data_IF_711399071624
#
_entry.id   IF_711399071624
#
_cell.length_a   1.000
_cell.length_b   1.000
_cell.length_c   1.000
_cell.angle_alpha   90.00
_cell.angle_beta   90.00
_cell.angle_gamma   90.00
#
_symmetry.space_group_name_H-M   'P 1'
#
loop_
_entity.id
_entity.type
_entity.pdbx_description
1 polymer ?
#
# COMPACT_ATOMS: atom_id res chain seq x y z
N UNK A 1 6.74 -18.65 2.09
CA UNK A 1 7.08 -17.46 2.67
C UNK A 1 7.76 -17.55 3.85
N UNK A 2 8.99 -17.14 4.14
CA UNK A 2 9.45 -17.30 5.62
C UNK A 2 8.89 -15.69 6.48
N UNK A 3 8.83 -15.66 7.87
CA UNK A 3 7.81 -14.11 8.31
C UNK A 3 8.84 -13.11 7.58
N UNK A 4 8.27 -12.07 7.41
CA UNK A 4 9.09 -10.80 7.45
C UNK A 4 8.38 -9.60 8.00
N UNK A 5 8.92 -8.50 8.69
CA UNK A 5 8.92 -7.63 9.62
C UNK A 5 8.41 -6.92 8.79
N UNK A 6 7.37 -6.06 8.95
CA UNK A 6 6.62 -4.68 8.35
C UNK A 6 6.90 -3.27 9.69
N UNK A 7 7.63 -2.35 8.89
CA UNK A 7 7.52 -1.05 9.58
C UNK A 7 6.26 -0.15 9.34
N UNK A 8 5.95 0.58 10.68
CA UNK A 8 5.06 1.67 10.76
C UNK A 8 5.45 2.50 11.61
N UNK A 9 6.53 3.30 11.68
CA UNK A 9 7.54 4.02 12.00
C UNK A 9 6.43 5.58 12.21
N UNK A 10 6.19 6.76 13.08
CA UNK A 10 5.40 7.40 12.91
C UNK A 10 6.33 8.50 13.00
N UNK A 11 5.92 9.33 12.50
CA UNK A 11 6.86 11.05 12.32
C UNK A 11 7.29 11.37 12.92
N UNK A 12 8.86 11.98 13.29
CA UNK A 12 9.25 12.80 14.25
C UNK A 12 10.51 13.45 13.70
N UNK A 13 11.03 13.98 14.41
CA UNK A 13 11.80 15.33 14.39
C UNK A 13 13.00 14.83 13.70
N UNK A 14 13.77 13.41 13.60
CA UNK A 14 14.70 12.80 12.74
C UNK A 14 13.93 12.20 11.24
N UNK A 15 13.02 11.77 11.61
CA UNK A 15 11.87 11.22 10.10
C UNK A 15 10.41 11.99 9.65
N UNK A 16 10.96 13.24 9.12
CA UNK A 16 9.69 14.29 9.34
C UNK A 16 8.38 13.13 8.85
N UNK A 17 8.58 12.52 7.60
CA UNK A 17 7.37 11.57 7.12
C UNK A 17 6.89 9.96 8.04
N UNK A 18 7.87 10.06 8.92
CA UNK A 18 7.78 8.34 9.19
C UNK A 18 8.73 7.54 8.56
N UNK A 19 8.88 6.17 8.76
CA UNK A 19 8.84 5.33 8.23
C UNK A 19 8.16 4.13 7.89
N UNK A 20 7.15 3.93 7.09
CA UNK A 20 6.25 3.21 6.73
C UNK A 20 6.02 2.18 5.65
N UNK A 21 5.95 0.76 5.50
CA UNK A 21 6.41 -0.18 4.90
C UNK A 21 5.12 0.15 3.85
N UNK A 22 5.43 -0.71 2.49
CA UNK A 22 4.15 -1.18 1.58
C UNK A 22 3.92 -2.21 1.66
N UNK A 23 2.21 -2.76 1.09
CA UNK A 23 2.28 -3.79 1.81
C UNK A 23 1.02 -4.27 0.49
N UNK A 24 0.62 -5.52 0.12
CA UNK A 24 -0.16 -6.22 -0.38
C UNK A 24 -1.60 -6.35 0.58
N UNK A 25 -2.98 -5.53 0.57
CA UNK A 25 -4.08 -6.46 1.72
C UNK A 25 -5.02 -6.90 0.83
N UNK A 26 -5.10 -8.18 1.28
CA UNK A 26 -6.93 -9.11 0.82
C UNK A 26 -7.79 -7.64 1.39
N UNK A 27 -8.27 -7.14 0.54
CA UNK A 27 -9.94 -6.63 0.63
C UNK A 27 -11.29 -7.46 0.70
N UNK A 28 -10.92 -8.77 0.50
CA UNK A 28 -12.36 -9.48 0.58
C UNK A 28 -12.48 -10.80 1.09
N UNK A 29 -13.26 -11.83 0.65
CA UNK A 29 -13.07 -13.43 0.74
C UNK A 29 -13.00 -13.74 -0.77
N UNK A 30 -11.79 -14.06 -1.15
CA UNK A 30 -11.91 -14.56 -2.88
C UNK A 30 -9.89 -14.81 -2.95
N UNK A 31 -9.60 -15.41 -3.87
CA UNK A 31 -8.62 -15.19 -4.36
C UNK A 31 -8.96 -14.25 -5.74
N UNK A 32 -7.92 -13.39 -6.26
CA UNK A 32 -7.46 -12.71 -7.39
C UNK A 32 -7.46 -11.27 -7.49
N UNK A 33 -6.99 -10.86 -8.21
CA UNK A 33 -6.24 -9.48 -7.84
C UNK A 33 -7.72 -8.44 -7.35
N UNK A 34 -9.04 -8.17 -7.66
CA UNK A 34 -9.97 -7.68 -7.47
C UNK A 34 -9.60 -7.33 -6.02
N UNK A 35 -9.20 -8.35 -5.23
CA UNK A 35 -9.50 -8.30 -3.57
C UNK A 35 -8.17 -8.37 -3.43
N UNK A 36 -7.39 -7.95 -3.99
CA UNK A 36 -5.76 -6.66 -3.61
C UNK A 36 -5.61 -5.76 -3.92
N UNK A 37 -5.50 -5.00 -2.57
CA UNK A 37 -4.76 -3.58 -2.99
C UNK A 37 -3.25 -3.50 -2.32
N UNK A 38 -2.88 -2.30 -2.87
CA UNK A 38 -1.34 -1.90 -2.53
C UNK A 38 -2.07 -0.75 -1.41
N UNK A 39 -1.29 -0.63 -0.66
CA UNK A 39 -1.27 0.13 0.54
C UNK A 39 0.13 0.44 1.44
N UNK A 40 0.03 1.98 2.29
CA UNK A 40 1.54 1.84 2.63
C UNK A 40 0.98 1.79 4.40
N UNK A 41 1.28 1.03 5.50
CA UNK A 41 0.83 0.41 6.47
C UNK A 41 1.53 1.59 7.58
N UNK A 42 0.48 2.49 7.91
CA UNK A 42 1.10 3.88 8.99
C UNK A 42 1.10 3.53 10.19
N UNK A 43 0.29 3.15 10.08
CA UNK A 43 -0.06 2.50 12.40
C UNK A 43 -0.33 0.80 12.65
N UNK A 44 0.42 0.58 13.31
CA UNK A 44 0.27 -1.00 13.89
C UNK A 44 -0.66 -0.59 15.37
N UNK A 45 -2.03 -1.49 15.71
CA UNK A 45 -2.64 -1.05 16.99
C UNK A 45 -3.36 -2.14 17.32
N UNK A 46 -3.79 -2.11 19.07
CA UNK A 46 -4.47 -3.40 18.99
C UNK A 46 -5.64 -2.13 19.96
N UNK A 47 -6.95 -2.52 19.66
CA UNK A 47 -8.04 -1.43 20.29
C UNK A 47 -7.77 -2.44 22.01
N UNK A 48 -7.93 -1.02 23.45
CA UNK A 48 -8.07 -1.79 24.09
C UNK A 48 -9.67 -0.89 24.97
N UNK A 49 -10.45 -2.13 25.41
CA UNK A 49 -11.67 -1.86 25.25
C UNK A 49 -11.90 -2.00 27.48
N UNK A 50 -12.45 -2.22 27.65
CA UNK A 50 -12.97 -2.39 29.19
C UNK A 50 -14.06 -3.69 29.39
N UNK A 51 -12.92 -4.69 30.24
CA UNK A 51 -13.72 -6.09 29.88
C UNK A 51 -15.27 -6.17 30.37
N UNK A 52 -16.09 -6.76 28.93
CA UNK A 52 -17.40 -7.25 29.52
C UNK A 52 -17.94 -8.00 27.58
N UNK A 53 -16.80 -7.73 27.05
CA UNK A 53 -17.89 -8.28 25.42
C UNK A 53 -16.82 -8.76 24.80
N UNK A 54 -15.01 -8.50 25.51
CA UNK A 54 -14.25 -9.39 23.96
C UNK A 54 -13.49 -10.69 25.15
N UNK A 55 -14.17 -12.09 24.39
CA UNK A 55 -13.35 -12.77 24.88
C UNK A 55 -12.02 -12.89 24.39
N UNK A 56 -11.25 -13.64 26.21
CA UNK A 56 -9.61 -13.43 26.21
C UNK A 56 -9.17 -13.80 25.11
N UNK A 57 -9.23 -14.27 24.19
CA UNK A 57 -8.63 -15.03 23.45
C UNK A 57 -8.51 -14.55 22.06
N UNK A 58 -8.75 -13.90 21.60
CA UNK A 58 -8.88 -13.30 20.22
C UNK A 58 -8.02 -11.69 20.77
N UNK A 59 -6.90 -11.83 20.21
CA UNK A 59 -5.97 -10.45 20.29
C UNK A 59 -6.23 -10.26 19.22
N UNK A 60 -6.90 -9.20 18.22
CA UNK A 60 -7.11 -8.70 17.55
C UNK A 60 -6.29 -7.51 17.30
N UNK A 61 -5.22 -7.55 16.64
CA UNK A 61 -4.13 -6.74 15.90
C UNK A 61 -4.66 -5.99 14.69
N UNK A 62 -4.86 -4.57 14.70
CA UNK A 62 -4.74 -3.76 13.28
C UNK A 62 -4.23 -3.24 13.07
N UNK A 63 -4.25 -2.62 11.52
CA UNK A 63 -3.21 -1.81 10.44
C UNK A 63 -3.91 -0.96 10.17
N UNK A 64 -3.89 0.26 10.36
CA UNK A 64 -4.56 1.79 9.47
C UNK A 64 -3.42 1.78 8.40
N UNK A 65 -3.64 1.74 7.02
CA UNK A 65 -3.22 1.77 5.82
C UNK A 65 -3.59 2.78 4.73
N UNK A 66 -2.59 3.76 4.04
CA UNK A 66 -3.34 4.47 3.12
C UNK A 66 -2.92 4.12 1.97
N UNK A 67 -4.05 4.20 0.88
CA UNK A 67 -4.00 2.94 -0.23
C UNK A 67 -3.54 4.11 -1.44
N UNK A 68 -2.58 2.59 -2.16
CA UNK A 68 -2.52 3.31 -3.91
C UNK A 68 -3.73 2.51 -4.78
N UNK A 69 -4.12 3.02 -5.91
CA UNK A 69 -4.62 2.42 -6.86
C UNK A 69 -3.92 2.17 -7.75
N UNK A 70 -4.49 1.62 -8.86
CA UNK A 70 -3.92 0.83 -10.21
C UNK A 70 -4.14 1.79 -11.13
N UNK A 71 -3.28 2.84 -11.39
CA UNK A 71 -3.53 3.86 -12.55
C UNK A 71 -3.08 3.51 -13.96
N UNK A 72 -2.07 2.21 -14.17
CA UNK A 72 -1.92 2.35 -15.92
C UNK A 72 -3.41 2.22 -16.71
N UNK A 73 -2.95 2.81 -18.14
CA UNK A 73 -3.72 2.90 -18.66
C UNK A 73 -4.31 1.20 -19.70
N UNK A 74 -3.21 0.80 -19.93
CA UNK A 74 -3.36 -0.55 -20.43
C UNK A 74 -4.18 -1.16 -19.91
N UNK A 75 -5.04 -2.09 -21.02
CA UNK A 75 -5.60 -3.20 -20.19
C UNK A 75 -6.11 -4.20 -21.09
N UNK A 76 -5.89 -5.88 -20.94
CA UNK A 76 -6.00 -6.62 -21.71
C UNK A 76 -7.53 -7.15 -22.08
N UNK A 77 -7.84 -7.55 -23.02
CA UNK A 77 -9.35 -8.04 -23.75
C UNK A 77 -10.23 -8.38 -22.39
N UNK A 78 -10.34 -8.44 -21.11
CA UNK A 78 -10.62 -8.79 -19.95
C UNK A 78 -10.70 -7.89 -19.19
N UNK A 79 -10.26 -6.91 -19.45
CA UNK A 79 -10.53 -5.59 -18.46
C UNK A 79 -9.04 -5.44 -17.15
N UNK A 80 -8.33 -6.36 -17.34
CA UNK A 80 -7.33 -6.54 -16.51
C UNK A 80 -5.87 -5.72 -16.49
N UNK A 81 -5.74 -4.92 -15.49
CA UNK A 81 -4.87 -4.13 -15.62
C UNK A 81 -3.87 -4.36 -15.97
N UNK A 82 -2.47 -4.03 -17.30
CA UNK A 82 -1.93 -4.47 -17.97
C UNK A 82 -0.42 -3.34 -17.03
N UNK A 83 0.96 -3.84 -17.07
CA UNK A 83 1.70 -3.17 -16.73
C UNK A 83 2.39 -2.17 -17.66
N UNK A 84 3.37 -1.29 -17.40
CA UNK A 84 3.38 -0.03 -18.53
C UNK A 84 4.50 -0.75 -19.36
N UNK A 85 4.28 -0.17 -20.72
CA UNK A 85 5.26 -0.95 -21.19
C UNK A 85 6.82 0.20 -21.14
N UNK A 86 7.51 -0.94 -21.72
CA UNK A 86 9.11 -0.16 -21.70
C UNK A 86 9.39 -0.34 -19.82
N UNK A 87 8.64 -0.51 -19.26
CA UNK A 87 9.48 -0.30 -17.49
C UNK A 87 8.80 -1.90 -16.95
N UNK A 88 7.42 -2.39 -17.77
CA UNK A 88 7.08 -3.90 -17.57
C UNK A 88 7.15 -4.21 -15.62
N UNK A 89 6.54 -2.81 -15.16
CA UNK A 89 5.75 -2.57 -14.03
C UNK A 89 4.75 -1.77 -13.63
N UNK A 90 3.60 -2.28 -12.56
CA UNK A 90 2.10 -1.47 -12.57
C UNK A 90 2.41 0.00 -12.09
N UNK A 91 1.08 0.46 -13.11
CA UNK A 91 1.56 1.66 -11.92
C UNK A 91 0.37 2.08 -10.99
N UNK A 92 0.62 2.29 -10.17
CA UNK A 92 -0.20 3.28 -9.20
C UNK A 92 -0.15 4.79 -8.95
N UNK A 93 -1.27 4.67 -7.90
CA UNK A 93 -1.45 6.59 -7.69
C UNK A 93 -2.06 6.72 -6.58
N UNK A 94 -1.53 7.16 -5.65
CA UNK A 94 -1.93 7.58 -4.13
C UNK A 94 -3.11 7.98 -4.14
N UNK A 95 -3.71 7.10 -3.35
CA UNK A 95 -5.48 7.40 -3.43
C UNK A 95 -5.54 8.57 -2.21
N UNK A 96 -6.50 9.59 -2.84
CA UNK A 96 -7.34 11.02 -1.80
C UNK A 96 -8.46 11.02 -2.23
N UNK A 97 -9.36 11.66 -0.62
CA UNK A 97 -10.40 11.29 -0.76
C UNK A 97 -10.85 12.83 0.06
N UNK A 98 -11.79 13.07 -0.71
CA UNK A 98 -12.13 14.87 -0.18
C UNK A 98 -12.82 14.58 1.18
N UNK A 99 -12.34 15.76 1.84
CA UNK A 99 -12.99 15.58 3.45
C UNK A 99 -14.19 16.75 3.36
N UNK A 100 -13.85 17.57 3.20
CA UNK A 100 -15.11 18.46 3.17
C UNK A 100 -15.96 19.36 1.58
N UNK A 101 -16.79 20.03 1.78
CA UNK A 101 -17.01 20.81 0.73
C UNK A 101 -16.23 21.72 0.06
N UNK A 102 -15.28 22.06 0.97
CA UNK A 102 -14.02 23.30 0.13
C UNK A 102 -12.92 22.90 -0.52
N UNK A 103 -13.27 21.25 -0.60
CA UNK A 103 -12.25 20.63 -1.83
C UNK A 103 -10.96 20.36 -0.92
N UNK A 104 -10.80 20.43 0.23
CA UNK A 104 -9.32 20.03 0.97
C UNK A 104 -9.72 17.98 0.81
N UNK A 105 -8.75 17.61 -0.28
CA UNK A 105 -8.09 16.27 0.58
C UNK A 105 -7.57 15.71 1.32
N UNK A 106 -7.36 14.57 1.65
CA UNK A 106 -6.84 13.75 2.77
C UNK A 106 -6.15 12.22 1.63
N UNK A 107 -5.33 11.57 1.91
CA UNK A 107 -5.05 10.39 1.70
C UNK A 107 -5.83 9.52 2.53
N UNK A 108 -6.79 8.90 1.21
CA UNK A 108 -7.50 7.47 1.54
C UNK A 108 -6.51 6.73 2.02
N UNK A 109 -7.45 5.61 2.71
CA UNK A 109 -6.93 4.67 3.74
C UNK A 109 -8.14 4.14 4.36
N UNK A 110 -7.62 2.72 4.88
CA UNK A 110 -8.52 1.85 5.47
C UNK A 110 -7.87 1.68 7.20
N UNK A 111 -8.77 0.75 7.86
CA UNK A 111 -8.19 -0.65 8.98
C UNK A 111 -9.04 -1.49 8.79
N UNK A 112 -7.29 -2.63 8.45
CA UNK A 112 -7.79 -4.15 8.34
C UNK A 112 -7.21 -4.97 9.15
N UNK A 113 -7.54 -5.97 9.45
CA UNK A 113 -6.78 -7.23 10.68
C UNK A 113 -5.35 -7.14 10.26
N UNK A 114 -4.41 -7.24 10.94
CA UNK A 114 -3.20 -7.90 10.46
C UNK A 114 -2.65 -9.30 9.57
N UNK A 115 -3.54 -9.90 10.24
CA UNK A 115 -3.91 -11.01 8.77
C UNK A 115 -4.12 -11.11 7.45
N UNK A 116 -4.92 -9.63 7.51
CA UNK A 116 -5.07 -9.23 5.81
C UNK A 116 -4.14 -8.97 4.92
N UNK A 117 -2.72 -8.46 5.67
CA UNK A 117 -1.57 -7.77 5.14
C UNK A 117 -1.09 -9.39 4.44
N UNK A 118 -1.02 -9.25 3.19
CA UNK A 118 -0.28 -10.82 2.73
C UNK A 118 1.18 -10.68 2.59
N UNK A 119 1.81 -9.70 1.65
CA UNK A 119 3.09 -9.70 2.06
C UNK A 119 3.82 -7.95 1.79
N UNK A 120 4.84 -7.57 2.30
CA UNK A 120 5.48 -6.24 1.75
C UNK A 120 5.76 -6.37 0.58
N UNK A 121 5.60 -5.04 -0.15
CA UNK A 121 6.29 -4.87 -1.64
C UNK A 121 6.84 -3.66 -1.72
N UNK A 122 7.80 -3.52 -2.89
CA UNK A 122 8.16 -2.41 -2.71
C UNK A 122 7.85 -1.30 -4.00
N UNK A 123 7.36 -0.18 -3.81
CA UNK A 123 7.21 1.04 -5.14
C UNK A 123 8.27 1.87 -4.95
N UNK A 124 8.34 2.21 -6.63
CA UNK A 124 9.62 3.55 -7.04
C UNK A 124 8.78 4.61 -7.70
N UNK A 125 8.67 5.84 -7.01
CA UNK A 125 8.30 6.99 -7.30
C UNK A 125 8.15 7.31 -9.27
N UNK A 126 7.51 7.71 -9.60
CA UNK A 126 7.70 7.92 -10.82
C UNK A 126 8.22 9.27 -11.53
N UNK A 127 9.60 9.25 -11.61
CA UNK A 127 10.53 10.14 -12.17
C UNK A 127 10.06 10.79 -13.56
N UNK A 128 9.27 12.18 -13.61
CA UNK A 128 8.95 12.44 -15.36
C UNK A 128 10.28 12.91 -16.01
N UNK A 129 10.14 13.69 -16.98
CA UNK A 129 11.34 14.16 -17.42
C UNK A 129 12.41 14.60 -16.30
N UNK A 130 12.14 15.16 -15.47
CA UNK A 130 12.96 16.07 -14.53
C UNK A 130 12.79 15.54 -13.21
N UNK A 131 13.44 15.12 -12.46
CA UNK A 131 13.28 14.28 -10.69
C UNK A 131 13.06 15.56 -9.89
N UNK A 132 12.29 15.69 -9.11
CA UNK A 132 11.99 16.56 -8.62
C UNK A 132 13.02 16.49 -7.24
N UNK A 133 14.12 17.85 -7.43
CA UNK A 133 15.29 17.64 -6.61
C UNK A 133 14.84 18.09 -4.56
N UNK A 134 13.93 17.66 -4.68
CA UNK A 134 13.55 17.62 -3.18
C UNK A 134 13.49 16.34 -2.10
N UNK A 135 13.13 15.34 -3.57
CA UNK A 135 13.35 14.14 -3.47
C UNK A 135 14.64 13.23 -2.26
N UNK A 136 14.12 12.83 -1.55
CA UNK A 136 15.71 11.70 -0.84
C UNK A 136 14.70 10.64 -0.32
N UNK A 137 15.83 9.85 0.46
CA UNK A 137 15.23 8.68 0.69
C UNK A 137 14.16 8.68 1.81
N UNK A 138 13.85 9.82 2.88
CA UNK A 138 13.14 9.82 3.77
C UNK A 138 11.92 10.30 3.15
N UNK A 139 11.56 10.89 1.92
CA UNK A 139 10.26 11.75 1.37
C UNK A 139 9.74 11.44 0.10
N UNK A 140 10.62 10.31 -0.33
CA UNK A 140 10.45 9.73 -1.76
C UNK A 140 8.44 8.87 -1.56
N UNK A 141 8.22 8.24 -0.50
CA UNK A 141 7.04 8.15 -0.27
C UNK A 141 6.35 8.62 -0.38
N UNK A 142 6.46 10.16 -0.09
CA UNK A 142 5.14 10.83 0.55
C UNK A 142 4.95 12.16 -0.26
N UNK A 143 6.25 12.42 -1.17
CA UNK A 143 5.61 13.64 -1.86
C UNK A 143 5.05 13.33 -3.41
N UNK A 144 5.55 12.20 -4.33
CA UNK A 144 5.23 12.20 -4.63
C UNK A 144 3.83 11.25 -4.71
N UNK A 145 3.12 11.54 -5.83
CA UNK A 145 1.35 10.72 -6.21
C UNK A 145 1.38 9.79 -6.87
N UNK A 146 2.47 9.28 -8.10
CA UNK A 146 2.92 8.40 -8.74
C UNK A 146 3.98 7.38 -8.50
N UNK A 147 3.50 6.00 -8.72
CA UNK A 147 4.53 4.49 -8.24
C UNK A 147 4.65 4.01 -9.36
N UNK A 148 5.33 3.32 -9.63
CA UNK A 148 5.48 1.97 -9.96
C UNK A 148 5.67 1.00 -9.57
N UNK A 149 5.18 0.01 -9.17
CA UNK A 149 5.27 -1.27 -8.01
C UNK A 149 5.62 -2.32 -8.55
N UNK A 150 7.15 -2.41 -8.05
CA UNK A 150 7.86 -3.41 -8.32
C UNK A 150 7.93 -5.02 -7.70
N UNK A 151 6.82 -5.60 -8.92
CA UNK A 151 6.78 -7.07 -9.18
C UNK A 151 7.69 -8.03 -9.19
N UNK A 152 9.33 -7.62 -9.56
CA UNK A 152 10.47 -8.38 -9.54
C UNK A 152 11.30 -7.68 -8.58
N UNK A 153 10.63 -7.26 -7.50
CA UNK A 153 11.52 -7.13 -6.43
C UNK A 153 12.48 -8.72 -5.86
N UNK A 154 10.98 -9.75 -6.03
CA UNK A 154 11.84 -10.95 -5.72
C UNK A 154 10.80 -12.32 -6.38
N UNK A 155 11.46 -13.37 -6.40
CA UNK A 155 10.19 -14.67 -6.81
C UNK A 155 8.84 -14.53 -6.36
N UNK A 156 8.52 -14.93 -5.19
CA UNK A 156 7.54 -14.65 -4.57
C UNK A 156 6.17 -14.06 -4.97
N UNK A 157 7.17 -12.55 -5.06
CA UNK A 157 6.01 -11.05 -5.50
C UNK A 157 5.83 -11.40 -7.23
N UNK A 158 6.61 -11.62 -8.00
CA UNK A 158 6.82 -11.82 -9.20
C UNK A 158 5.43 -12.94 -9.51
N UNK A 159 6.04 -14.14 -8.41
CA UNK A 159 4.33 -15.17 -9.28
C UNK A 159 3.55 -14.83 -8.61
N UNK A 160 3.23 -14.17 -7.33
CA UNK A 160 1.42 -13.29 -6.69
C UNK A 160 1.29 -12.70 -7.82
N UNK A 161 2.01 -11.80 -8.46
CA UNK A 161 1.69 -11.13 -9.37
C UNK A 161 1.02 -11.83 -10.93
N UNK A 162 2.14 -12.71 -11.38
CA UNK A 162 1.65 -13.73 -12.52
C UNK A 162 1.15 -14.49 -12.52
N UNK A 163 0.90 -15.32 -11.07
CA UNK A 163 -0.26 -16.55 -11.21
C UNK A 163 -1.72 -15.94 -10.81
N UNK A 164 -1.76 -14.53 -10.02
CA UNK A 164 -2.82 -13.53 -9.82
C UNK A 164 -3.27 -12.84 -10.94
N UNK A 165 -2.92 -12.27 -12.17
CA UNK A 165 -2.67 -11.40 -13.13
C UNK A 165 -2.58 -12.29 -14.39
#
# INVERSE_FOLDING_TARGET
>A
MPPQTIQAYPPSTKILFGNCDTVLIHTGMGGGISNLQVAQVCLIFQPVGSSAVWDAEVFLVFVYAESFEFAGLHRDTNGTILQEPDVQMFLLQRGYRPTNPSGKTVKAGGIYQLDAVFIPVDIIPVFRKVMDRRLNATNCHELPTTFYLNNFSDKETYNTFMSEF
#
